data_IF_200642892846
#
_entry.id   IF_200642892846
#
_cell.length_a   1.000
_cell.length_b   1.000
_cell.length_c   1.000
_cell.angle_alpha   90.00
_cell.angle_beta   90.00
_cell.angle_gamma   90.00
#
_symmetry.space_group_name_H-M   'P 1'
#
loop_
_entity.id
_entity.type
_entity.pdbx_description
1 polymer ?
#
# COMPACT_ATOMS: atom_id res chain seq x y z
N UNK A 1 0.80 7.35 -1.88
CA UNK A 1 -0.64 8.03 -1.41
C UNK A 1 -1.82 7.67 -2.38
N UNK A 2 -2.04 7.81 -3.66
CA UNK A 2 -2.84 7.82 -4.40
C UNK A 2 -3.65 6.21 -4.40
N UNK A 3 -2.64 5.66 -4.34
CA UNK A 3 -3.02 4.20 -4.24
C UNK A 3 -4.04 3.79 -3.41
N UNK A 4 -3.63 4.18 -1.64
CA UNK A 4 -4.07 4.19 -0.79
C UNK A 4 -5.46 5.12 -0.66
N UNK A 5 -5.39 5.93 -1.18
CA UNK A 5 -6.83 6.41 -1.13
C UNK A 5 -8.17 6.38 -2.32
N UNK A 6 -7.61 5.75 -3.13
CA UNK A 6 -8.69 4.91 -4.16
C UNK A 6 -8.90 3.35 -3.14
N UNK A 7 -8.49 2.58 -2.43
CA UNK A 7 -8.02 1.52 -1.68
C UNK A 7 -9.09 2.34 -0.75
N UNK A 8 -9.61 2.96 -0.43
CA UNK A 8 -10.01 3.05 0.77
C UNK A 8 -11.58 3.90 0.09
N UNK A 9 -11.75 4.93 -0.48
CA UNK A 9 -12.74 5.25 -1.52
C UNK A 9 -13.37 3.76 -2.02
N UNK A 10 -13.02 3.11 -2.52
CA UNK A 10 -13.00 1.77 -3.23
C UNK A 10 -13.83 0.46 -1.96
N UNK A 11 -13.15 1.03 -0.96
CA UNK A 11 -13.93 -0.52 -0.12
C UNK A 11 -14.93 0.37 0.37
N UNK A 12 -15.29 1.50 1.16
CA UNK A 12 -16.05 2.60 1.19
C UNK A 12 -17.53 2.45 0.35
N UNK A 13 -17.00 2.47 -0.53
CA UNK A 13 -18.18 2.59 -1.91
C UNK A 13 -18.57 1.09 -2.11
N UNK A 14 -18.02 0.02 -2.36
CA UNK A 14 -18.51 -1.24 -2.53
C UNK A 14 -19.62 -1.39 -1.31
N UNK A 15 -18.66 -0.56 0.05
CA UNK A 15 -19.94 -1.81 1.38
C UNK A 15 -20.79 -0.80 1.18
N UNK A 16 -21.31 0.42 0.72
CA UNK A 16 -21.86 1.33 1.11
C UNK A 16 -23.05 1.01 -0.22
N UNK A 17 -22.64 -0.01 -1.32
CA UNK A 17 -23.52 -0.28 -2.33
C UNK A 17 -23.90 -1.44 -2.23
N UNK A 18 -23.68 -2.23 -1.54
CA UNK A 18 -24.08 -3.95 -0.97
C UNK A 18 -24.58 -3.55 0.29
N UNK A 19 -24.70 -2.32 0.96
CA UNK A 19 -25.55 -1.75 1.99
C UNK A 19 -24.93 -2.73 3.09
N UNK A 20 -23.75 -2.86 3.24
CA UNK A 20 -22.65 -3.51 3.94
C UNK A 20 -22.70 -2.89 5.54
N UNK A 21 -22.35 -3.29 6.67
CA UNK A 21 -21.65 -2.49 8.26
C UNK A 21 -20.05 -1.91 7.14
N UNK A 22 -20.37 -1.16 7.99
CA UNK A 22 -19.03 -0.07 7.83
C UNK A 22 -17.54 -1.08 7.90
N UNK A 23 -16.86 -1.25 7.16
CA UNK A 23 -15.61 -2.07 6.92
C UNK A 23 -14.52 -1.07 7.97
N UNK A 24 -14.35 0.35 7.41
CA UNK A 24 -13.58 1.36 7.52
C UNK A 24 -13.91 2.57 8.47
N UNK A 25 -13.87 2.82 9.82
CA UNK A 25 -14.06 4.16 10.38
C UNK A 25 -13.85 5.69 9.59
N UNK A 26 -14.17 6.24 9.82
CA UNK A 26 -13.81 7.30 9.86
C UNK A 26 -12.19 7.58 10.27
N UNK A 27 -12.25 7.93 11.33
CA UNK A 27 -11.15 7.15 12.46
C UNK A 27 -10.25 6.35 11.83
N UNK A 28 -10.50 5.42 11.06
CA UNK A 28 -9.34 4.49 10.69
C UNK A 28 -8.43 5.01 9.54
N UNK A 29 -9.46 5.76 8.66
CA UNK A 29 -9.05 6.62 7.62
C UNK A 29 -7.84 7.77 7.84
N UNK A 30 -8.52 8.10 8.65
CA UNK A 30 -7.98 9.60 9.07
C UNK A 30 -6.11 8.76 9.58
N UNK A 31 -6.35 8.12 10.50
CA UNK A 31 -4.70 7.80 11.04
C UNK A 31 -4.25 7.17 9.66
N UNK A 32 -4.59 6.47 8.54
CA UNK A 32 -3.52 5.14 7.99
C UNK A 32 -3.41 6.49 7.06
N UNK A 33 -4.18 7.82 7.00
CA UNK A 33 -3.35 9.00 6.14
C UNK A 33 -2.30 9.59 7.06
N UNK A 34 -2.53 9.85 8.17
CA UNK A 34 -1.53 10.67 8.81
C UNK A 34 -0.35 9.71 9.14
N UNK A 35 -0.46 8.60 9.59
CA UNK A 35 0.46 7.36 10.24
C UNK A 35 1.12 7.29 9.28
N UNK A 36 0.55 5.84 8.28
CA UNK A 36 0.68 5.05 7.20
C UNK A 36 1.55 5.51 6.05
N UNK A 37 0.74 7.01 5.53
CA UNK A 37 0.58 7.49 4.65
C UNK A 37 2.04 8.54 4.46
N UNK A 38 1.68 9.56 5.26
CA UNK A 38 1.94 11.07 5.36
C UNK A 38 3.81 10.58 6.01
N UNK A 39 3.85 9.92 6.87
CA UNK A 39 5.03 9.68 7.15
C UNK A 39 6.62 9.23 5.84
N UNK A 40 6.00 8.07 5.38
CA UNK A 40 6.54 7.69 4.54
C UNK A 40 6.69 8.63 3.15
N UNK A 41 6.05 9.00 2.62
CA UNK A 41 6.01 10.49 2.05
C UNK A 41 6.93 11.24 2.23
N UNK A 42 7.05 12.11 3.35
CA UNK A 42 7.92 12.85 3.59
C UNK A 42 9.47 12.20 3.84
N UNK A 43 9.57 11.01 4.27
CA UNK A 43 10.76 10.72 4.28
C UNK A 43 11.43 10.23 2.44
N UNK A 44 10.26 10.13 1.89
CA UNK A 44 10.62 10.10 0.13
C UNK A 44 11.21 10.91 -0.66
N UNK A 45 10.60 11.90 0.09
CA UNK A 45 10.78 13.80 -0.27
C UNK A 45 12.03 14.00 0.07
N UNK A 46 12.94 13.48 0.76
CA UNK A 46 14.20 13.72 1.61
C UNK A 46 15.35 13.06 0.70
N UNK A 47 14.85 12.00 -0.13
CA UNK A 47 15.50 10.97 -0.86
C UNK A 47 16.18 12.07 -1.46
N UNK A 48 17.68 11.33 -1.77
CA UNK A 48 18.15 12.18 -2.74
C UNK A 48 18.71 11.24 -4.18
N UNK A 49 18.66 12.26 -5.06
CA UNK A 49 17.99 11.99 -6.68
C UNK A 49 19.14 10.94 -7.19
N UNK A 50 18.55 9.90 -7.76
CA UNK A 50 19.45 8.61 -8.26
C UNK A 50 20.93 9.20 -9.36
N UNK A 51 21.87 8.69 -8.87
CA UNK A 51 22.98 9.29 -9.39
C UNK A 51 23.26 9.02 -10.93
N UNK A 52 22.10 8.18 -11.53
CA UNK A 52 21.59 7.90 -12.93
C UNK A 52 20.45 8.94 -13.40
N UNK A 53 20.26 9.63 -13.02
CA UNK A 53 18.81 10.61 -13.71
C UNK A 53 19.83 11.47 -14.42
N UNK A 54 20.52 12.17 -14.45
CA UNK A 54 21.26 13.01 -15.44
C UNK A 54 21.22 11.77 -16.93
N UNK A 55 21.55 10.43 -17.19
CA UNK A 55 21.35 10.03 -17.82
C UNK A 55 20.02 9.58 -18.68
N UNK A 56 18.97 9.53 -18.20
CA UNK A 56 17.91 9.98 -18.77
C UNK A 56 17.49 10.75 -19.46
N UNK A 57 16.64 10.82 -20.98
CA UNK A 57 16.33 11.58 -21.65
C UNK A 57 15.04 12.60 -20.51
N UNK A 58 15.33 13.89 -20.53
CA UNK A 58 14.22 14.83 -19.92
C UNK A 58 12.66 14.34 -20.61
N UNK A 59 12.27 14.59 -19.46
CA UNK A 59 10.28 13.80 -19.69
C UNK A 59 9.90 14.72 -20.15
N UNK A 60 9.34 15.24 -21.64
CA UNK A 60 8.75 16.27 -21.99
C UNK A 60 7.26 17.06 -20.90
N UNK A 61 7.56 17.71 -20.54
CA UNK A 61 6.78 18.48 -19.57
C UNK A 61 5.62 18.56 -20.58
N UNK A 62 4.43 17.98 -19.80
CA UNK A 62 3.31 18.31 -20.50
C UNK A 62 1.75 17.45 -19.50
N UNK A 63 2.33 16.02 -19.12
CA UNK A 63 1.23 15.85 -18.26
C UNK A 63 2.31 15.22 -17.06
N UNK A 64 1.82 15.31 -16.06
CA UNK A 64 2.18 14.61 -14.84
C UNK A 64 1.41 13.21 -14.78
N UNK A 65 0.14 13.36 -15.14
CA UNK A 65 -0.79 12.28 -15.22
C UNK A 65 -0.24 11.16 -16.72
N UNK A 66 0.69 10.25 -16.90
CA UNK A 66 0.55 9.55 -18.22
C UNK A 66 -0.75 8.53 -17.82
N UNK A 67 -1.37 8.16 -18.64
CA UNK A 67 -2.44 6.99 -19.22
C UNK A 67 -2.02 5.70 -18.31
N UNK A 68 -0.69 6.10 -18.46
CA UNK A 68 -0.23 4.30 -17.57
C UNK A 68 0.09 4.19 -16.15
N UNK A 69 0.04 5.72 -15.81
CA UNK A 69 0.53 5.78 -14.36
C UNK A 69 -0.63 5.81 -13.65
N UNK A 70 -2.40 6.29 -14.34
CA UNK A 70 -3.26 6.46 -13.70
C UNK A 70 -4.00 5.12 -13.44
N UNK A 71 -4.11 4.26 -14.76
CA UNK A 71 -4.09 3.10 -14.77
C UNK A 71 -3.39 1.91 -13.79
N UNK A 72 -2.32 1.87 -13.69
CA UNK A 72 -1.47 1.28 -12.39
C UNK A 72 -1.88 1.77 -11.20
N UNK A 73 -2.35 2.97 -11.03
CA UNK A 73 -2.79 3.42 -9.72
C UNK A 73 -3.89 2.46 -9.51
N UNK A 74 -4.95 2.72 -10.53
CA UNK A 74 -6.45 2.60 -10.45
C UNK A 74 -6.77 1.12 -9.82
N UNK A 75 -5.76 0.47 -10.75
CA UNK A 75 -5.55 -1.25 -11.07
C UNK A 75 -5.05 -1.81 -9.23
N UNK A 76 -3.92 -1.00 -8.94
CA UNK A 76 -3.69 -1.23 -7.78
C UNK A 76 -4.33 -1.08 -6.03
N UNK A 77 -5.20 0.02 -6.53
CA UNK A 77 -6.34 0.52 -5.21
C UNK A 77 -6.89 -0.49 -5.15
N UNK A 78 -7.50 -0.89 -6.55
CA UNK A 78 -8.91 -1.91 -6.75
C UNK A 78 -8.08 -3.06 -6.00
N UNK A 79 -7.08 -3.41 -6.39
CA UNK A 79 -7.08 -4.68 -5.48
C UNK A 79 -6.16 -4.60 -4.04
N UNK A 80 -6.15 -3.74 -3.72
CA UNK A 80 -5.86 -3.38 -2.34
C UNK A 80 -7.21 -3.14 -1.70
N UNK A 81 -8.42 -2.80 -2.25
CA UNK A 81 -9.39 -2.91 -1.57
C UNK A 81 -10.17 -4.27 -1.55
N UNK A 82 -10.04 -4.88 -2.64
CA UNK A 82 -10.50 -6.74 -2.66
C UNK A 82 -9.38 -7.19 -0.97
N UNK A 83 -8.46 -7.08 -1.32
CA UNK A 83 -7.64 -7.49 0.25
C UNK A 83 -8.39 -6.89 1.38
N UNK A 84 -8.73 -5.98 1.35
CA UNK A 84 -9.17 -4.98 2.61
C UNK A 84 -10.86 -5.37 3.24
N UNK A 85 -11.34 -5.73 1.55
CA UNK A 85 -12.74 -6.02 1.65
C UNK A 85 -12.72 -7.64 2.48
N UNK A 86 -11.89 -8.34 1.26
CA UNK A 86 -11.55 -10.02 1.94
C UNK A 86 -11.19 -10.28 3.83
N UNK A 87 -10.09 -9.34 4.24
CA UNK A 87 -10.38 -9.20 5.32
C UNK A 87 -10.99 -9.20 6.83
N UNK A 88 -11.81 -7.66 6.06
CA UNK A 88 -13.77 -7.75 6.77
C UNK A 88 -14.72 -8.82 6.62
N UNK A 89 -14.42 -9.38 5.84
CA UNK A 89 -15.59 -10.48 5.39
C UNK A 89 -14.84 -11.82 6.30
N UNK A 90 -13.76 -12.20 6.08
CA UNK A 90 -13.36 -13.26 7.03
C UNK A 90 -13.14 -12.79 8.55
N UNK A 91 -13.10 -11.72 9.23
CA UNK A 91 -13.01 -11.44 10.46
C UNK A 91 -14.74 -11.51 11.55
N UNK A 92 -15.54 -10.90 10.28
CA UNK A 92 -16.56 -10.45 10.60
C UNK A 92 -17.67 -11.52 10.92
N UNK A 93 -17.12 -13.19 9.35
CA UNK A 93 -17.55 -14.32 9.51
C UNK A 93 -17.10 -15.60 10.66
N UNK A 94 -15.58 -14.93 11.30
CA UNK A 94 -15.00 -15.79 11.99
C UNK A 94 -15.29 -15.28 13.76
N UNK A 95 -16.02 -14.06 13.82
CA UNK A 95 -16.39 -13.51 15.11
C UNK A 95 -17.42 -12.79 15.18
N UNK A 96 -16.97 -11.60 15.04
CA UNK A 96 -17.79 -10.53 15.01
C UNK A 96 -17.66 -9.31 13.84
N UNK A 97 -18.51 -7.98 14.02
CA UNK A 97 -18.23 -6.72 12.30
C UNK A 97 -16.82 -5.86 12.90
N UNK A 98 -16.44 -5.90 14.63
CA UNK A 98 -15.71 -4.93 14.78
C UNK A 98 -14.46 -5.86 14.47
N UNK A 99 -14.06 -7.48 14.42
CA UNK A 99 -12.80 -8.34 14.39
C UNK A 99 -12.43 -7.81 13.10
N UNK A 100 -13.69 -7.80 11.88
CA UNK A 100 -13.84 -7.66 10.71
C UNK A 100 -13.09 -6.22 9.89
N UNK A 101 -13.70 -5.20 10.93
CA UNK A 101 -13.44 -3.92 10.58
C UNK A 101 -11.45 -3.68 11.47
N UNK A 102 -10.80 -4.42 12.35
CA UNK A 102 -10.00 -4.51 12.73
C UNK A 102 -9.15 -5.08 11.71
N UNK A 103 -9.28 -6.42 11.37
CA UNK A 103 -8.29 -6.83 10.66
C UNK A 103 -8.86 -6.04 8.63
N UNK A 104 -9.71 -5.06 8.84
CA UNK A 104 -9.81 -4.89 7.39
C UNK A 104 -8.91 -3.09 7.76
N UNK A 105 -8.74 -2.64 8.84
CA UNK A 105 -8.07 -1.57 8.91
C UNK A 105 -6.14 -1.81 9.14
N UNK A 106 -6.21 -3.20 9.60
CA UNK A 106 -4.81 -3.40 9.84
C UNK A 106 -3.66 -3.90 8.12
N UNK A 107 -5.35 -4.27 7.56
CA UNK A 107 -4.74 -4.96 5.94
C UNK A 107 -4.21 -3.87 5.09
N UNK A 108 -5.13 -2.83 5.21
CA UNK A 108 -4.96 -1.50 4.71
C UNK A 108 -3.97 -0.75 4.75
N UNK A 109 -3.49 -0.69 6.54
CA UNK A 109 -2.31 0.08 6.44
C UNK A 109 -1.11 -0.77 6.62
N UNK A 110 -0.75 -1.86 7.30
CA UNK A 110 0.00 -2.73 6.36
C UNK A 110 1.00 -2.54 4.77
N UNK A 111 -0.20 -2.77 3.95
CA UNK A 111 -0.58 -2.57 2.62
C UNK A 111 0.41 -1.80 2.40
N UNK A 112 -0.04 -0.27 2.70
CA UNK A 112 0.36 0.85 2.57
C UNK A 112 1.82 0.89 2.86
N UNK A 113 2.07 0.89 4.13
CA UNK A 113 3.09 0.66 4.70
C UNK A 113 4.25 0.01 4.06
N UNK A 114 4.28 -1.50 3.53
CA UNK A 114 4.88 -2.14 2.64
C UNK A 114 4.78 -1.56 1.16
N UNK A 115 4.18 -0.83 0.92
CA UNK A 115 4.32 -0.16 -0.87
C UNK A 115 5.08 0.97 -0.75
N UNK A 116 5.34 1.63 0.42
CA UNK A 116 5.93 2.83 0.36
C UNK A 116 7.86 2.45 0.26
N UNK A 117 8.16 0.78 0.67
CA UNK A 117 9.10 0.04 0.52
C UNK A 117 9.35 0.22 -1.00
N UNK A 118 8.41 -0.30 -1.74
CA UNK A 118 8.37 -0.84 -2.78
C UNK A 118 8.23 0.40 -3.77
N UNK A 119 8.11 1.43 -3.38
CA UNK A 119 7.89 2.54 -4.38
C UNK A 119 9.73 3.51 -4.49
N UNK A 120 10.65 3.55 -3.59
CA UNK A 120 11.54 3.77 -3.51
C UNK A 120 12.72 3.42 -4.73
N UNK A 121 12.36 2.16 -5.55
CA UNK A 121 12.59 1.45 -6.67
C UNK A 121 11.47 1.37 -7.54
N UNK A 122 11.62 2.06 -8.38
CA UNK A 122 10.70 2.15 -9.55
C UNK A 122 11.59 0.72 -10.89
N UNK A 123 12.50 0.25 -11.04
CA UNK A 123 13.00 0.08 -11.94
C UNK A 123 13.84 -1.14 -11.50
N UNK A 124 14.15 -1.61 -9.89
CA UNK A 124 14.95 -2.51 -9.56
C UNK A 124 13.93 -3.44 -8.38
N UNK A 125 13.97 -5.07 -8.36
CA UNK A 125 13.57 -5.55 -7.41
C UNK A 125 14.27 -4.95 -6.07
N UNK A 126 13.49 -5.52 -5.38
CA UNK A 126 13.73 -5.01 -3.94
C UNK A 126 15.40 -5.75 -3.37
N UNK A 127 15.23 -7.19 -3.84
CA UNK A 127 16.66 -7.96 -3.28
C UNK A 127 17.68 -7.66 -3.66
N UNK A 128 17.84 -6.89 -4.42
CA UNK A 128 19.13 -6.41 -5.33
C UNK A 128 19.69 -4.98 -4.64
N UNK A 129 18.95 -4.26 -4.05
CA UNK A 129 19.22 -2.85 -3.54
C UNK A 129 19.24 -2.98 -1.95
N UNK A 130 19.72 -3.91 -1.17
CA UNK A 130 19.80 -4.31 0.09
C UNK A 130 21.66 -3.02 0.68
N UNK A 131 22.14 -2.48 -0.66
CA UNK A 131 23.51 -1.62 -0.09
C UNK A 131 22.91 0.04 0.15
N UNK A 132 22.02 0.25 -0.24
CA UNK A 132 21.18 1.57 -0.39
C UNK A 132 19.93 2.08 0.02
N UNK A 133 19.80 1.39 1.18
CA UNK A 133 18.16 1.93 2.17
C UNK A 133 18.26 2.91 2.26
N UNK A 134 17.47 4.12 2.28
CA UNK A 134 17.54 5.18 2.58
C UNK A 134 17.20 5.21 4.19
N UNK A 135 17.72 5.79 5.09
CA UNK A 135 17.63 5.58 6.57
C UNK A 135 16.19 6.15 6.73
N UNK A 136 15.89 7.35 6.64
CA UNK A 136 14.66 8.27 6.72
C UNK A 136 13.63 7.29 6.40
N UNK A 137 13.44 6.72 5.16
CA UNK A 137 12.76 5.93 5.10
C UNK A 137 12.28 4.55 5.90
N UNK A 138 13.66 3.76 6.55
CA UNK A 138 13.48 2.91 7.55
C UNK A 138 13.14 3.62 8.65
N UNK A 139 13.78 4.58 8.86
CA UNK A 139 12.98 5.29 10.30
C UNK A 139 11.50 6.06 10.41
N UNK A 140 11.16 5.80 9.00
CA UNK A 140 9.57 6.31 8.82
C UNK A 140 8.93 4.66 9.35
N UNK A 141 9.42 4.00 8.43
CA UNK A 141 8.91 2.72 8.64
C UNK A 141 8.57 2.23 10.35
N UNK A 142 9.37 2.68 10.91
CA UNK A 142 9.92 2.23 12.18
C UNK A 142 8.67 2.84 13.28
N UNK A 143 8.58 3.89 12.79
CA UNK A 143 8.12 5.37 13.61
C UNK A 143 6.38 4.84 12.86
N UNK A 144 5.94 4.39 11.79
CA UNK A 144 4.76 4.14 11.52
C UNK A 144 4.21 2.83 12.14
N UNK A 145 5.03 1.71 12.33
CA UNK A 145 4.87 0.39 12.90
C UNK A 145 4.39 0.66 14.56
N UNK A 146 5.81 1.37 14.73
CA UNK A 146 5.28 1.85 16.21
C UNK A 146 3.98 2.59 16.73
N UNK A 147 3.59 3.37 15.94
CA UNK A 147 2.33 4.13 15.84
C UNK A 147 1.25 2.95 15.79
N UNK A 148 0.90 2.00 14.94
CA UNK A 148 0.27 1.26 14.71
C UNK A 148 0.22 0.21 15.66
N UNK A 149 0.95 -0.10 16.35
CA UNK A 149 1.35 -1.06 17.18
C UNK A 149 0.73 -0.42 18.15
N UNK A 150 1.07 0.90 19.05
CA UNK A 150 0.41 1.29 20.02
C UNK A 150 -0.99 1.25 19.68
N UNK A 151 -1.82 1.57 18.73
CA UNK A 151 -3.14 1.56 18.60
C UNK A 151 -3.71 0.40 18.63
N UNK A 152 -2.80 -0.87 18.14
CA UNK A 152 -3.37 -2.29 17.82
C UNK A 152 -3.54 -3.01 18.92
N UNK A 153 -2.45 -2.31 20.30
CA UNK A 153 -2.27 -3.41 21.61
C UNK A 153 -2.43 -2.39 23.31
N UNK A 154 -3.07 -0.96 22.85
CA UNK A 154 -2.73 -0.37 24.03
C UNK A 154 -4.63 0.12 23.99
N UNK A 155 -5.43 -0.46 25.29
CA UNK A 155 -6.65 -0.90 25.38
C UNK A 155 -7.45 0.44 25.42
N UNK A 156 -6.96 1.75 25.93
CA UNK A 156 -7.39 3.05 25.81
C UNK A 156 -7.55 3.37 24.19
N UNK A 157 -6.23 2.99 23.62
CA UNK A 157 -6.55 3.49 22.16
C UNK A 157 -7.34 2.53 21.54
N UNK A 158 -7.66 1.31 21.54
CA UNK A 158 -8.47 0.63 21.18
C UNK A 158 -9.90 1.16 21.03
N UNK A 159 -9.86 1.55 22.24
CA UNK A 159 -11.66 1.92 22.36
C UNK A 159 -11.77 3.13 21.48
N UNK A 160 -10.78 4.41 21.47
CA UNK A 160 -11.11 5.13 21.26
C UNK A 160 -11.31 4.85 19.19
N UNK A 161 -10.55 4.17 18.76
CA UNK A 161 -10.86 3.44 17.50
C UNK A 161 -11.29 2.66 17.14
N UNK A 162 -12.13 1.97 17.99
CA UNK A 162 -12.85 0.82 17.92
C UNK A 162 -12.60 -0.47 17.28
N UNK A 163 -11.48 -0.73 17.88
CA UNK A 163 -10.60 -2.09 17.31
C UNK A 163 -10.74 -2.81 18.18
N UNK A 164 -10.52 -3.99 18.01
CA UNK A 164 -10.56 -5.41 18.76
C UNK A 164 -9.51 -6.08 18.88
N UNK A 165 -8.77 -7.04 20.20
CA UNK A 165 -7.89 -8.26 19.56
C UNK A 165 -8.23 -9.06 18.99
N UNK A 166 -7.73 -8.86 18.26
CA UNK A 166 -7.04 -10.14 17.07
C UNK A 166 -6.41 -11.55 17.61
N UNK A 167 -7.26 -12.89 16.90
CA UNK A 167 -6.32 -13.76 17.38
C UNK A 167 -4.99 -13.84 16.81
N UNK A 168 -3.99 -15.23 17.00
CA UNK A 168 -2.46 -15.57 16.51
C UNK A 168 -3.14 -15.34 14.98
N UNK A 169 -3.78 -16.31 14.53
CA UNK A 169 -4.56 -16.94 13.17
C UNK A 169 -4.88 -15.84 12.40
N UNK A 170 -5.68 -15.08 12.89
CA UNK A 170 -5.70 -13.89 12.10
C UNK A 170 -5.03 -12.58 12.15
N UNK A 171 -3.82 -12.59 12.64
CA UNK A 171 -2.47 -11.80 12.44
C UNK A 171 -1.88 -12.74 11.09
N UNK A 172 -1.80 -14.24 11.25
CA UNK A 172 -1.66 -14.51 9.96
C UNK A 172 -2.23 -14.26 8.51
N UNK A 173 -3.43 -14.12 8.76
CA UNK A 173 -4.18 -13.75 7.71
C UNK A 173 -4.41 -12.28 7.03
N UNK A 174 -3.71 -11.36 8.34
CA UNK A 174 -3.68 -9.84 7.97
C UNK A 174 -2.15 -9.95 6.82
N UNK A 175 -1.73 -10.59 7.72
CA UNK A 175 -0.23 -10.50 7.38
C UNK A 175 -0.13 -11.13 5.13
N UNK A 176 -0.58 -12.23 5.58
CA UNK A 176 -0.69 -12.76 4.20
C UNK A 176 -1.46 -11.55 3.30
N UNK A 177 -2.84 -11.23 3.73
CA UNK A 177 -3.23 -10.40 2.24
C UNK A 177 -2.67 -9.19 2.55
N UNK A 178 -1.47 -8.91 3.48
CA UNK A 178 -0.91 -7.44 2.79
C UNK A 178 0.79 -7.95 2.03
N UNK A 179 1.24 -9.13 2.35
CA UNK A 179 1.74 -9.44 1.72
C UNK A 179 1.51 -9.41 -0.08
N UNK A 180 0.49 -10.26 -0.13
CA UNK A 180 0.07 -10.13 -1.71
C UNK A 180 -0.16 -8.81 -2.18
N UNK A 181 -0.18 -7.95 -1.50
CA UNK A 181 -0.11 -6.32 -2.32
C UNK A 181 0.83 -6.18 -2.72
N UNK A 182 2.12 -7.09 -1.96
CA UNK A 182 3.37 -6.70 -2.79
C UNK A 182 3.64 -7.43 -3.99
N UNK A 183 3.17 -8.35 -4.26
CA UNK A 183 2.99 -9.55 -5.07
C UNK A 183 2.29 -8.92 -6.02
N UNK A 184 1.14 -8.47 -6.15
CA UNK A 184 0.80 -7.79 -7.74
C UNK A 184 1.93 -6.87 -7.99
N UNK A 185 2.50 -5.78 -6.74
CA UNK A 185 3.61 -4.55 -7.49
C UNK A 185 4.48 -5.07 -8.34
N UNK A 186 5.18 -6.48 -7.72
CA UNK A 186 6.25 -7.28 -8.36
C UNK A 186 5.91 -7.48 -9.51
N UNK A 187 4.48 -8.12 -10.04
CA UNK A 187 4.28 -8.46 -10.87
C UNK A 187 3.92 -7.32 -12.16
N UNK A 188 3.26 -6.76 -11.90
CA UNK A 188 3.09 -5.25 -12.47
C UNK A 188 4.46 -5.22 -12.80
N UNK A 189 5.53 -4.80 -12.33
CA UNK A 189 7.02 -3.89 -12.55
C UNK A 189 8.10 -5.23 -13.62
N UNK A 190 7.23 -6.31 -13.40
CA UNK A 190 8.11 -7.98 -14.06
C UNK A 190 7.10 -7.70 -15.88
N UNK A 191 6.05 -7.23 -15.90
CA UNK A 191 5.20 -7.15 -16.57
C UNK A 191 5.77 -5.92 -18.39
N UNK A 192 5.92 -5.00 -17.36
CA UNK A 192 6.56 -3.50 -17.61
C UNK A 192 8.32 -4.10 -18.33
N UNK A 193 8.71 -4.80 -17.58
CA UNK A 193 10.10 -4.54 -18.33
C UNK A 193 10.33 -5.78 -19.48
N UNK A 194 9.27 -6.64 -19.28
CA UNK A 194 9.15 -7.82 -20.42
C UNK A 194 8.65 -6.98 -21.93
N UNK A 195 7.61 -5.94 -22.04
CA UNK A 195 7.27 -4.72 -22.81
C UNK A 195 8.15 -4.20 -23.02
N UNK A 196 8.73 -3.77 -22.51
CA UNK A 196 10.51 -2.61 -22.84
C UNK A 196 11.22 -3.27 -23.31
N UNK A 197 11.18 -4.45 -23.02
CA UNK A 197 12.83 -5.85 -24.03
C UNK A 197 11.85 -5.85 -25.32
N UNK A 198 10.60 -6.52 -25.45
CA UNK A 198 10.30 -6.82 -26.76
C UNK A 198 10.37 -5.60 -27.82
N UNK A 199 9.76 -4.28 -26.94
CA UNK A 199 9.90 -3.14 -27.92
C UNK A 199 11.59 -2.15 -28.62
N UNK A 200 12.12 -2.84 -27.76
CA UNK A 200 13.82 -3.03 -28.31
C UNK A 200 14.01 -3.57 -29.37
N UNK A 201 13.76 -5.21 -29.25
CA UNK A 201 14.43 -5.88 -30.44
C UNK A 201 13.75 -5.55 -31.49
N UNK A 202 12.63 -5.00 -31.66
CA UNK A 202 11.87 -4.66 -33.05
C UNK A 202 12.44 -3.43 -33.70
N UNK A 203 13.61 -2.60 -33.34
CA UNK A 203 13.51 -1.11 -33.06
C UNK A 203 15.33 -1.21 -33.99
N UNK A 204 15.75 -3.42 -33.49
CA UNK A 204 17.05 -3.26 -34.32
C UNK A 204 17.27 -4.38 -35.28
N UNK A 205 15.72 -4.56 -35.75
CA UNK A 205 15.59 -5.36 -36.75
C UNK A 205 14.44 -4.51 -38.27
N UNK A 206 14.61 -3.36 -37.33
CA UNK A 206 14.31 -2.22 -39.23
C UNK A 206 15.45 -1.63 -39.33
#
# INVERSE_FOLDING_TARGET
MLVGNIAEITTLFVATLFNWDNPLLAVHILWVILATSTLPALALGVDPASKNIMKHKPVKTGTLFEKDLVWRVITQGIFVAMMTLTAYFIGASIDNPLTGQTMAFSVLALSQMLRAFNQHSNTEPIWKRATGMNMWLAISFIVSAFFMGLILFVPALQKVFYITNISAGQWIIVIALSLLSIVQVEIFKGFKKLRTNSGRTKLIEE
#
